data_IF_220203448816
#
_entry.id   IF_220203448816
#
_cell.length_a   1.000
_cell.length_b   1.000
_cell.length_c   1.000
_cell.angle_alpha   90.00
_cell.angle_beta   90.00
_cell.angle_gamma   90.00
#
_symmetry.space_group_name_H-M   'P 1'
#
loop_
_entity.id
_entity.type
_entity.pdbx_description
1 polymer ?
#
# COMPACT_ATOMS: atom_id res chain seq x y z
N UNK A 1 -23.36 22.88 10.15
CA UNK A 1 -23.41 21.55 9.30
C UNK A 1 -22.84 22.18 7.77
N UNK A 2 -22.81 23.14 7.17
CA UNK A 2 -22.21 23.29 5.88
C UNK A 2 -20.80 22.79 5.65
N UNK A 3 -19.87 23.78 6.65
CA UNK A 3 -18.61 23.40 6.86
C UNK A 3 -18.05 22.01 6.89
N UNK A 4 -19.07 21.16 7.48
CA UNK A 4 -18.70 19.34 7.57
C UNK A 4 -18.50 19.09 6.02
N UNK A 5 -19.76 19.18 5.62
CA UNK A 5 -20.07 18.73 4.28
C UNK A 5 -19.40 19.25 3.08
N UNK A 6 -18.75 19.94 3.23
CA UNK A 6 -17.38 20.76 2.43
C UNK A 6 -16.54 20.10 2.60
N UNK A 7 -15.63 20.15 3.69
CA UNK A 7 -14.74 19.17 4.37
C UNK A 7 -15.00 17.72 3.66
N UNK A 8 -15.88 17.23 3.54
CA UNK A 8 -16.26 16.08 3.23
C UNK A 8 -16.26 15.75 1.99
N UNK A 9 -16.52 16.71 0.94
CA UNK A 9 -16.73 16.78 -0.77
C UNK A 9 -15.59 16.84 -0.93
N UNK A 10 -14.49 17.49 -0.22
CA UNK A 10 -12.78 17.88 -0.46
C UNK A 10 -12.26 16.53 -0.54
N UNK A 11 -12.35 16.11 0.72
CA UNK A 11 -11.86 14.68 0.85
C UNK A 11 -12.12 13.64 -0.04
N UNK A 12 -13.29 13.55 -0.64
CA UNK A 12 -13.71 12.62 -1.32
C UNK A 12 -13.60 12.59 -2.80
N UNK A 13 -12.49 14.14 -2.86
CA UNK A 13 -11.74 13.86 -3.98
C UNK A 13 -10.01 13.87 -4.15
N UNK A 14 -9.76 13.03 -3.26
CA UNK A 14 -8.63 13.12 -3.21
C UNK A 14 -8.33 11.78 -3.42
N UNK A 15 -7.15 12.07 -4.35
CA UNK A 15 -6.81 10.74 -4.92
C UNK A 15 -5.05 10.04 -4.90
N UNK A 16 -4.18 11.10 -3.98
CA UNK A 16 -3.44 10.84 -3.79
C UNK A 16 -3.18 10.92 -2.14
N UNK A 17 -2.83 10.36 -1.34
CA UNK A 17 -2.53 10.26 0.08
C UNK A 17 -1.18 9.82 0.84
N UNK A 18 -0.60 11.58 1.25
CA UNK A 18 1.26 10.58 1.59
C UNK A 18 0.76 10.81 3.29
N UNK A 19 1.04 10.19 3.93
CA UNK A 19 1.10 9.77 5.58
C UNK A 19 2.44 9.25 5.84
N UNK A 20 3.80 9.43 5.27
CA UNK A 20 4.94 9.01 5.34
C UNK A 20 5.28 9.00 6.77
N UNK A 21 6.03 8.38 7.71
CA UNK A 21 6.81 8.91 9.00
C UNK A 21 6.00 9.53 10.07
N UNK A 22 4.35 8.96 10.19
CA UNK A 22 3.85 9.48 10.85
C UNK A 22 3.48 8.01 12.25
N UNK A 23 4.32 7.26 12.34
CA UNK A 23 5.07 6.60 13.53
C UNK A 23 3.55 5.67 13.97
N UNK A 24 2.18 5.84 13.17
CA UNK A 24 1.27 4.97 13.13
C UNK A 24 1.10 3.38 13.45
N UNK A 25 0.78 3.32 14.57
CA UNK A 25 0.67 1.89 15.66
C UNK A 25 -0.02 1.48 15.44
N UNK A 26 -1.62 2.28 15.24
CA UNK A 26 -2.51 1.29 15.22
C UNK A 26 -3.61 1.69 14.22
N UNK A 27 -2.95 1.12 12.75
CA UNK A 27 -3.57 1.26 11.51
C UNK A 27 -4.90 0.37 11.46
N UNK A 28 -5.39 -0.15 12.32
CA UNK A 28 -6.78 -0.92 11.97
C UNK A 28 -8.10 -0.08 12.30
N UNK A 29 -7.79 1.09 12.97
CA UNK A 29 -9.15 2.01 13.08
C UNK A 29 -9.02 2.75 12.23
N UNK A 30 -7.52 3.46 11.23
CA UNK A 30 -7.50 4.27 10.56
C UNK A 30 -7.86 3.86 9.27
N UNK A 31 -8.05 2.53 9.19
CA UNK A 31 -8.11 2.06 7.61
C UNK A 31 -9.45 2.40 7.43
N UNK A 32 -10.88 2.17 7.98
CA UNK A 32 -12.09 2.24 8.20
C UNK A 32 -12.32 3.92 7.99
N UNK A 33 -11.66 5.04 8.80
CA UNK A 33 -11.80 6.80 8.46
C UNK A 33 -10.75 6.52 6.98
N UNK A 34 -9.97 5.61 6.50
CA UNK A 34 -9.53 6.45 4.96
C UNK A 34 -10.30 6.11 4.15
N UNK A 35 -10.50 4.76 3.98
CA UNK A 35 -11.65 4.31 2.71
C UNK A 35 -13.19 5.21 2.77
N UNK A 36 -13.28 5.59 4.24
CA UNK A 36 -14.62 6.39 4.35
C UNK A 36 -14.75 7.92 3.79
N UNK A 37 -13.42 8.42 4.05
CA UNK A 37 -12.77 9.64 3.49
C UNK A 37 -12.16 9.98 2.20
N UNK A 38 -11.74 8.85 1.92
CA UNK A 38 -10.49 8.70 0.59
C UNK A 38 -11.34 7.71 -0.16
N UNK A 39 -12.75 7.54 -1.23
CA UNK A 39 -13.08 6.51 -1.98
C UNK A 39 -12.39 6.62 -3.18
N UNK A 40 -11.87 7.33 -3.41
CA UNK A 40 -11.20 7.78 -4.93
C UNK A 40 -9.81 7.59 -4.82
N UNK A 41 -8.83 6.85 -3.93
CA UNK A 41 -7.67 6.84 -3.46
C UNK A 41 -6.95 5.94 -4.70
N UNK A 42 -5.79 6.50 -5.45
CA UNK A 42 -5.27 6.00 -6.33
C UNK A 42 -3.51 5.80 -6.18
N UNK A 43 -3.31 6.80 -5.45
CA UNK A 43 -1.73 7.20 -4.57
C UNK A 43 -1.64 7.20 -3.37
N UNK A 44 -0.86 5.75 -2.76
CA UNK A 44 -0.93 5.76 -1.07
C UNK A 44 0.84 6.07 -1.22
N UNK A 45 1.01 6.93 -0.14
CA UNK A 45 2.47 6.76 0.05
C UNK A 45 2.72 6.73 2.38
N UNK A 46 2.85 5.51 2.58
CA UNK A 46 2.49 4.82 3.81
C UNK A 46 4.13 4.46 4.54
N UNK A 47 5.28 5.44 3.56
CA UNK A 47 6.58 5.00 3.68
C UNK A 47 6.84 5.07 5.44
N UNK A 48 7.70 4.65 5.74
CA UNK A 48 8.73 4.69 7.48
C UNK A 48 7.49 4.62 8.28
N UNK A 49 6.74 3.38 8.29
CA UNK A 49 5.27 3.18 9.83
C UNK A 49 5.52 1.83 10.39
N UNK A 50 5.00 1.31 11.57
CA UNK A 50 4.88 0.23 11.52
C UNK A 50 3.63 -0.46 10.77
N UNK A 51 3.38 -1.03 9.85
CA UNK A 51 2.64 -1.24 8.91
C UNK A 51 2.15 -2.51 8.55
N UNK A 52 1.16 -3.31 9.28
CA UNK A 52 0.87 -4.74 8.64
C UNK A 52 0.17 -4.54 7.36
N UNK A 53 0.46 -4.89 6.40
CA UNK A 53 0.48 -4.79 4.91
C UNK A 53 -1.37 -5.31 4.47
N UNK A 54 -1.28 -6.40 5.03
CA UNK A 54 -2.70 -7.18 4.69
C UNK A 54 -4.21 -6.52 4.83
N UNK A 55 -4.31 -5.39 5.38
CA UNK A 55 -5.17 -4.15 5.34
C UNK A 55 -5.05 -3.42 4.43
N UNK A 56 -4.17 -3.11 4.06
CA UNK A 56 -4.28 -1.64 3.08
C UNK A 56 -5.11 -2.07 1.74
N UNK A 57 -5.23 -3.02 1.31
CA UNK A 57 -5.54 -3.10 -0.21
C UNK A 57 -6.91 -3.89 0.20
N UNK A 58 -8.23 -4.28 0.91
CA UNK A 58 -9.35 -4.03 1.71
C UNK A 58 -9.64 -3.01 1.75
N UNK A 59 -8.88 -1.48 1.83
CA UNK A 59 -10.35 -0.38 1.83
C UNK A 59 -9.32 0.69 0.61
N UNK A 60 -8.53 -0.09 0.05
CA UNK A 60 -8.55 1.01 -1.48
C UNK A 60 -8.15 0.22 -2.43
N UNK A 61 -9.56 -0.50 -3.35
CA UNK A 61 -9.73 -1.16 -4.27
C UNK A 61 -8.98 -1.05 -5.45
N UNK A 62 -8.83 1.14 -5.51
CA UNK A 62 -8.43 1.26 -6.61
C UNK A 62 -7.17 1.58 -6.89
N UNK A 63 -6.12 1.40 -5.66
CA UNK A 63 -4.65 1.98 -6.01
C UNK A 63 -3.80 1.56 -7.12
N UNK A 64 -3.20 2.35 -7.93
CA UNK A 64 -2.03 2.08 -8.85
C UNK A 64 -0.64 2.41 -8.67
N UNK A 65 -0.75 2.65 -7.81
CA UNK A 65 0.47 3.67 -7.41
C UNK A 65 0.56 3.86 -5.64
N UNK A 66 1.83 2.39 -5.18
CA UNK A 66 2.13 2.50 -3.81
C UNK A 66 3.29 2.14 -3.60
N UNK A 67 3.60 3.30 -2.40
CA UNK A 67 4.91 3.59 -1.94
C UNK A 67 4.88 3.01 -0.19
N UNK A 68 5.41 2.04 -0.07
CA UNK A 68 5.86 1.46 0.93
C UNK A 68 7.34 0.74 1.46
N UNK A 69 8.31 2.10 1.02
CA UNK A 69 9.58 1.87 2.05
C UNK A 69 9.94 1.57 3.59
N UNK A 70 10.65 1.10 3.75
CA UNK A 70 11.35 1.56 5.12
C UNK A 70 10.07 0.57 6.02
N UNK A 71 9.10 0.06 5.76
CA UNK A 71 7.99 -0.86 6.52
C UNK A 71 8.66 -1.78 7.39
N UNK A 72 7.58 -2.66 8.11
CA UNK A 72 8.02 -4.03 8.95
C UNK A 72 7.16 -4.80 8.34
N UNK A 73 6.79 -5.04 6.36
CA UNK A 73 6.06 -5.54 6.23
C UNK A 73 6.07 -6.95 6.42
N UNK A 74 5.46 -8.00 7.22
CA UNK A 74 5.29 -9.26 7.56
C UNK A 74 4.75 -10.16 6.14
N UNK A 75 4.70 -11.54 5.77
CA UNK A 75 4.31 -12.59 5.11
C UNK A 75 2.56 -11.78 5.28
N UNK A 76 2.83 -11.49 3.53
CA UNK A 76 1.41 -11.53 2.73
C UNK A 76 0.54 -13.22 2.49
N UNK A 77 -0.29 -12.72 2.46
CA UNK A 77 -1.86 -13.98 1.73
C UNK A 77 -1.16 -14.13 0.29
N UNK A 78 -1.54 -15.42 0.39
CA UNK A 78 -1.67 -15.96 -1.36
C UNK A 78 -2.31 -14.56 -2.72
N UNK A 79 -3.93 -14.48 -1.81
CA UNK A 79 -4.78 -13.83 -2.15
C UNK A 79 -4.30 -12.22 -2.51
N UNK A 80 -3.21 -11.94 -1.82
CA UNK A 80 -2.29 -10.63 -2.42
C UNK A 80 -2.42 -10.13 -3.81
N UNK A 81 -2.10 -11.02 -4.38
CA UNK A 81 -1.34 -10.65 -6.02
C UNK A 81 -3.05 -10.78 -6.98
N UNK A 82 -3.80 -11.20 -6.20
CA UNK A 82 -4.91 -10.89 -6.54
C UNK A 82 -5.42 -9.20 -6.32
N UNK A 83 -5.39 -8.44 -5.78
CA UNK A 83 -5.80 -7.34 -5.43
C UNK A 83 -4.98 -6.22 -5.48
N UNK A 84 -4.07 -6.78 -6.08
CA UNK A 84 -3.16 -5.67 -6.46
C UNK A 84 -3.12 -6.04 -8.26
N UNK A 85 -3.95 -6.19 -8.72
CA UNK A 85 -3.69 -6.77 -10.19
C UNK A 85 -3.67 -5.13 -11.02
N UNK A 86 -4.55 -3.87 -10.54
CA UNK A 86 -4.20 -2.97 -11.31
C UNK A 86 -3.14 -1.68 -10.83
N UNK A 87 -2.12 -2.64 -9.57
CA UNK A 87 -0.78 -1.87 -9.52
C UNK A 87 -0.33 -1.53 -10.77
N UNK A 88 0.58 -0.46 -10.81
CA UNK A 88 1.54 0.14 -11.96
C UNK A 88 2.74 0.62 -11.42
N UNK A 89 2.59 0.66 -10.16
CA UNK A 89 3.68 1.34 -9.33
C UNK A 89 4.11 0.56 -8.27
N UNK A 90 5.04 -0.33 -7.78
CA UNK A 90 4.92 -0.63 -6.28
C UNK A 90 6.95 -0.28 -6.03
N UNK A 91 6.74 0.41 -4.83
CA UNK A 91 7.87 0.78 -4.03
C UNK A 91 7.84 -0.17 -2.12
N UNK A 92 8.63 -1.18 -2.08
CA UNK A 92 9.04 -2.17 -1.16
C UNK A 92 10.31 -2.00 -0.45
N UNK A 93 10.96 -1.19 -0.78
CA UNK A 93 12.75 -0.67 -0.26
C UNK A 93 12.37 -0.78 0.71
N UNK A 94 13.96 -1.51 1.49
CA UNK A 94 13.95 -1.69 3.15
C UNK A 94 13.48 -2.03 3.85
N UNK A 95 12.79 -3.68 3.25
CA UNK A 95 11.75 -4.57 3.89
C UNK A 95 12.07 -5.43 3.97
N UNK A 96 12.75 -5.83 5.35
CA UNK A 96 14.17 -6.65 4.97
C UNK A 96 13.72 -7.89 5.62
N UNK A 97 11.94 -8.09 5.76
CA UNK A 97 11.20 -9.48 6.08
C UNK A 97 10.51 -9.62 4.85
N UNK A 98 10.62 -8.94 3.34
CA UNK A 98 10.35 -9.27 2.11
C UNK A 98 10.66 -10.75 1.89
N UNK A 99 11.61 -10.89 2.45
CA UNK A 99 12.53 -12.52 1.84
C UNK A 99 11.71 -13.48 2.14
N UNK A 100 10.81 -13.68 3.12
CA UNK A 100 10.20 -14.07 4.00
C UNK A 100 8.68 -14.61 2.70
N UNK A 101 8.71 -13.99 1.98
CA UNK A 101 7.36 -14.04 1.10
C UNK A 101 7.63 -14.85 -0.21
N UNK A 102 9.29 -15.19 -0.22
CA UNK A 102 9.29 -16.35 -1.24
C UNK A 102 8.33 -17.82 -1.17
N UNK A 103 7.87 -18.32 -2.40
CA UNK A 103 8.06 -17.57 -3.78
C UNK A 103 6.97 -16.88 -4.28
N UNK A 104 6.03 -15.89 -3.46
CA UNK A 104 5.03 -15.05 -3.84
C UNK A 104 5.22 -14.07 -4.21
N UNK A 105 6.73 -13.64 -3.34
CA UNK A 105 7.22 -12.12 -4.44
C UNK A 105 7.89 -12.41 -5.70
N UNK A 106 8.08 -13.40 -5.76
CA UNK A 106 7.94 -13.72 -7.44
C UNK A 106 6.54 -13.98 -8.43
N UNK A 107 5.90 -13.69 -7.91
CA UNK A 107 4.52 -13.62 -8.00
C UNK A 107 4.16 -11.81 -8.85
N UNK A 108 5.16 -10.78 -8.23
CA UNK A 108 5.11 -9.84 -8.13
C UNK A 108 5.12 -9.44 -9.49
N UNK A 109 6.26 -9.71 -10.07
CA UNK A 109 6.64 -9.70 -11.48
C UNK A 109 5.64 -10.11 -12.72
N UNK A 110 4.30 -11.09 -12.34
CA UNK A 110 3.73 -11.34 -12.78
C UNK A 110 2.54 -10.63 -12.90
N UNK A 111 2.62 -9.30 -12.30
CA UNK A 111 1.41 -8.21 -12.34
C UNK A 111 1.02 -7.45 -13.62
N UNK A 112 -0.31 -7.59 -14.14
CA UNK A 112 -0.37 -7.30 -15.70
C UNK A 112 0.01 -6.56 -15.86
N UNK A 113 -0.40 -5.10 -15.09
CA UNK A 113 -0.18 -3.62 -15.58
C UNK A 113 0.64 -3.06 -14.78
N UNK A 114 1.78 -3.97 -13.89
CA UNK A 114 3.12 -3.18 -13.49
C UNK A 114 4.52 -2.11 -14.31
N UNK A 115 4.54 -1.62 -14.19
CA UNK A 115 5.58 -0.84 -15.24
C UNK A 115 6.67 -0.46 -14.25
N UNK A 116 6.44 -0.04 -13.01
CA UNK A 116 7.93 -0.17 -11.94
C UNK A 116 7.80 -0.85 -10.83
N UNK A 117 8.76 -1.55 -10.32
CA UNK A 117 9.09 -2.70 -9.06
C UNK A 117 10.48 -1.77 -8.63
N UNK A 118 10.52 -1.56 -7.41
CA UNK A 118 11.60 -0.89 -6.60
C UNK A 118 11.32 -1.51 -5.12
N UNK A 119 12.50 -2.79 -5.09
CA UNK A 119 12.45 -3.85 -3.96
C UNK A 119 14.07 -3.75 -3.11
N UNK A 120 14.66 -2.71 -3.17
CA UNK A 120 16.17 -2.53 -2.93
C UNK A 120 15.98 -2.88 -1.75
N UNK A 121 17.02 -3.46 -0.77
CA UNK A 121 18.00 -4.00 0.41
C UNK A 121 16.32 -4.48 1.29
N UNK A 122 15.76 -5.92 0.39
CA UNK A 122 15.10 -6.57 0.89
C UNK A 122 15.61 -7.59 1.35
N UNK A 123 16.46 -7.69 1.18
CA UNK A 123 17.40 -9.55 1.04
C UNK A 123 16.95 -10.70 -0.03
N UNK A 124 16.07 -10.04 -1.08
CA UNK A 124 15.80 -10.60 -2.26
C UNK A 124 17.01 -10.60 -3.36
N UNK A 125 17.68 -11.64 -3.46
CA UNK A 125 18.36 -11.66 -4.15
C UNK A 125 18.26 -11.37 -6.10
N UNK A 126 17.28 -12.27 -6.06
CA UNK A 126 16.43 -12.16 -7.40
C UNK A 126 14.81 -11.93 -7.62
N UNK A 127 14.04 -11.64 -8.30
CA UNK A 127 12.90 -11.80 -8.98
C UNK A 127 13.18 -13.08 -9.86
N UNK A 128 12.22 -14.17 -9.58
CA UNK A 128 12.38 -15.42 -11.00
C UNK A 128 10.37 -15.19 -11.69
#
# INVERSE_FOLDING_TARGET
MLIIIYIYINLSQINELNIRQNLIKNWSQLWIILEKYFPKLEILNVNNDYLLFKYILKYFPNLIDIHLDLNHLTFILENFINKIKNVTNLSLSDNQRLIEWDPFINRLGLLPFLQELIINNCGIEQIK
#
